data_IF_175021818509
#
_entry.id   IF_175021818509
#
_cell.length_a   1.000
_cell.length_b   1.000
_cell.length_c   1.000
_cell.angle_alpha   90.00
_cell.angle_beta   90.00
_cell.angle_gamma   90.00
#
_symmetry.space_group_name_H-M   'P 1'
#
loop_
_entity.id
_entity.type
_entity.pdbx_description
1 polymer ?
#
# COMPACT_ATOMS: atom_id res chain seq x y z
N UNK A 1 11.82 7.04 -9.25
CA UNK A 1 10.21 7.10 -8.73
C UNK A 1 9.42 7.60 -8.92
N UNK A 2 7.84 6.46 -9.61
CA UNK A 2 6.66 7.67 -10.02
C UNK A 2 5.52 7.48 -9.06
N UNK A 3 5.77 8.96 -8.60
CA UNK A 3 5.23 9.05 -6.88
C UNK A 3 3.57 9.16 -6.88
N UNK A 4 3.27 9.48 -8.32
CA UNK A 4 1.73 9.29 -8.91
C UNK A 4 1.05 8.22 -9.31
N UNK A 5 1.93 7.11 -9.58
CA UNK A 5 1.54 5.82 -9.94
C UNK A 5 1.59 5.29 -8.87
N UNK A 6 1.68 4.99 -7.59
CA UNK A 6 2.23 4.29 -6.54
C UNK A 6 0.67 5.34 -5.43
N UNK A 7 0.50 6.46 -5.57
CA UNK A 7 -0.59 7.56 -4.74
C UNK A 7 -1.62 6.63 -5.71
N UNK A 8 -1.81 6.45 -7.03
CA UNK A 8 -3.12 5.75 -8.10
C UNK A 8 -3.30 4.59 -7.69
N UNK A 9 -1.82 3.57 -7.43
CA UNK A 9 -2.43 1.99 -6.87
C UNK A 9 -3.35 2.05 -5.03
N UNK A 10 -2.67 2.94 -4.48
CA UNK A 10 -2.94 2.67 -3.38
C UNK A 10 -4.84 3.32 -3.36
N UNK A 11 -4.63 4.33 -3.39
CA UNK A 11 -6.33 4.93 -4.08
C UNK A 11 -6.95 3.73 -4.15
N UNK A 12 -6.69 3.69 -5.53
CA UNK A 12 -7.44 2.52 -6.27
C UNK A 12 -7.59 1.27 -5.61
N UNK A 13 -6.37 0.61 -4.82
CA UNK A 13 -6.68 -0.50 -4.01
C UNK A 13 -8.07 -0.11 -2.81
N UNK A 14 -7.29 0.86 -1.81
CA UNK A 14 -8.59 1.42 -1.12
C UNK A 14 -10.10 1.32 -1.57
N UNK A 15 -10.31 2.20 -2.84
CA UNK A 15 -12.00 2.01 -3.50
C UNK A 15 -12.06 1.13 -3.32
N UNK A 16 -11.80 -0.26 -4.28
CA UNK A 16 -11.79 -1.35 -4.35
C UNK A 16 -12.37 -2.06 -3.19
N UNK A 17 -11.84 -1.94 -1.82
CA UNK A 17 -11.70 -2.41 -0.62
C UNK A 17 -13.47 -2.31 -0.25
N UNK A 18 -13.74 -0.52 -0.27
CA UNK A 18 -14.26 0.03 -0.11
C UNK A 18 -16.05 -0.66 -0.87
N UNK A 19 -15.62 -0.52 -1.70
CA UNK A 19 -16.67 -1.32 -2.78
C UNK A 19 -16.86 -2.78 -2.76
N UNK A 20 -16.13 -3.27 -2.43
CA UNK A 20 -16.27 -4.79 -2.34
C UNK A 20 -17.29 -5.22 -1.02
N UNK A 21 -17.65 -4.30 -0.34
CA UNK A 21 -19.00 -4.46 0.58
C UNK A 21 -18.51 -5.18 1.88
N UNK A 22 -16.73 -5.62 1.70
CA UNK A 22 -16.21 -5.65 3.25
C UNK A 22 -16.20 -4.82 4.48
N UNK A 23 -16.21 -5.20 5.66
CA UNK A 23 -16.68 -4.21 6.29
C UNK A 23 -15.11 -4.06 7.07
N UNK A 24 -14.98 -2.75 6.93
CA UNK A 24 -13.65 -2.08 7.06
C UNK A 24 -13.95 -1.11 8.34
N UNK A 25 -12.78 -0.99 9.22
CA UNK A 25 -12.81 -0.85 10.35
C UNK A 25 -11.80 0.78 10.08
N UNK A 26 -11.80 1.87 10.61
CA UNK A 26 -10.82 2.92 11.03
C UNK A 26 -9.36 2.34 11.11
N UNK A 27 -8.97 1.12 11.72
CA UNK A 27 -7.80 0.92 11.78
C UNK A 27 -7.25 0.15 9.96
N UNK A 28 -8.00 -0.18 9.34
CA UNK A 28 -7.67 -0.50 8.33
C UNK A 28 -6.91 0.16 7.43
N UNK A 29 -6.28 -0.52 7.24
CA UNK A 29 -5.04 0.44 5.82
C UNK A 29 -4.77 -0.14 4.56
N UNK A 30 -4.36 0.36 3.89
CA UNK A 30 -3.62 0.00 2.45
C UNK A 30 -2.76 0.12 2.08
N UNK A 31 -1.15 0.11 1.47
CA UNK A 31 -0.06 0.32 1.31
C UNK A 31 0.14 -0.13 -0.27
N UNK A 32 1.33 0.76 -0.85
CA UNK A 32 1.75 0.57 -1.90
C UNK A 32 3.46 0.91 -2.05
N UNK A 33 3.93 -0.09 -2.34
CA UNK A 33 5.30 0.10 -2.60
C UNK A 33 5.91 -0.20 -4.14
N UNK A 34 6.70 0.77 -4.21
CA UNK A 34 7.55 0.63 -5.74
C UNK A 34 9.15 0.10 -5.31
N UNK A 35 9.25 -0.77 -6.40
CA UNK A 35 10.82 -1.29 -6.35
C UNK A 35 11.61 -0.71 -7.60
N UNK A 36 12.87 -1.17 -7.10
CA UNK A 36 13.67 -0.43 -8.06
C UNK A 36 13.63 -0.79 -9.47
N UNK A 37 12.91 -2.03 -9.65
CA UNK A 37 12.83 -2.55 -11.12
C UNK A 37 11.49 -1.24 -11.65
N UNK A 38 10.92 -0.53 -10.48
CA UNK A 38 9.50 0.57 -10.86
C UNK A 38 7.96 -0.22 -10.84
N UNK A 39 8.27 -1.69 -10.53
CA UNK A 39 6.66 -2.43 -10.35
C UNK A 39 6.36 -1.41 -9.27
N UNK A 40 5.29 -2.06 -8.97
CA UNK A 40 4.15 -1.58 -7.86
C UNK A 40 3.75 -2.96 -7.43
N UNK A 41 3.73 -2.51 -5.59
CA UNK A 41 3.02 -3.81 -5.28
C UNK A 41 1.68 -2.95 -4.30
N UNK A 42 0.85 -3.85 -3.39
CA UNK A 42 -0.02 -3.35 -3.10
C UNK A 42 -0.27 -4.37 -2.08
N UNK A 43 -0.81 -4.10 -0.64
CA UNK A 43 -1.00 -5.00 0.51
C UNK A 43 -2.36 -4.14 1.59
N UNK A 44 -3.23 -5.28 1.61
CA UNK A 44 -4.13 -4.39 3.14
C UNK A 44 -4.53 -5.00 4.36
N UNK A 45 -3.91 -4.17 5.13
CA UNK A 45 -4.17 -4.62 6.53
C UNK A 45 -5.47 -5.55 6.80
N UNK A 46 -5.22 -6.76 7.70
CA UNK A 46 -6.14 -7.77 7.91
C UNK A 46 -6.06 -8.36 9.17
N UNK A 47 -7.00 -8.03 9.99
CA UNK A 47 -7.26 -8.98 11.28
C UNK A 47 -8.01 -9.89 11.43
N UNK A 48 -7.01 -10.94 11.34
CA UNK A 48 -8.15 -12.20 11.91
C UNK A 48 -8.24 -12.79 13.66
N UNK A 49 -9.06 -13.12 13.91
CA UNK A 49 -8.87 -13.52 15.63
C UNK A 49 -7.55 -13.60 16.25
N UNK A 50 -6.56 -14.70 15.56
CA UNK A 50 -5.57 -14.68 15.84
C UNK A 50 -3.80 -13.96 15.27
N UNK A 51 -4.32 -13.31 14.01
CA UNK A 51 -3.28 -12.56 13.43
C UNK A 51 -3.53 -11.40 12.81
N UNK A 52 -2.83 -10.28 13.16
CA UNK A 52 -2.93 -8.81 12.81
C UNK A 52 -2.14 -9.06 11.61
N UNK A 53 -1.74 -8.88 10.23
CA UNK A 53 -1.26 -8.14 9.52
C UNK A 53 -1.02 -7.19 8.88
N UNK A 54 -0.20 -6.34 9.09
CA UNK A 54 -0.11 -5.27 8.79
C UNK A 54 -0.21 -4.45 7.33
N UNK A 55 -0.59 -3.73 6.66
CA UNK A 55 -0.84 -3.86 5.49
C UNK A 55 0.53 -3.64 4.68
N UNK A 56 1.49 -3.31 5.18
CA UNK A 56 3.02 -2.85 4.58
C UNK A 56 3.59 -4.13 4.70
N UNK A 57 3.36 -5.23 5.66
CA UNK A 57 3.88 -6.77 5.78
C UNK A 57 2.86 -7.61 4.55
N UNK A 58 1.84 -7.21 4.12
CA UNK A 58 1.16 -7.59 3.05
C UNK A 58 2.04 -7.17 1.69
N UNK A 59 1.52 -6.02 1.49
CA UNK A 59 2.48 -5.39 0.52
C UNK A 59 4.19 -5.97 0.20
N UNK A 60 5.16 -6.25 1.19
CA UNK A 60 6.06 -7.03 1.31
C UNK A 60 5.78 -8.09 0.62
N UNK A 61 5.17 -8.70 1.24
CA UNK A 61 4.82 -10.66 0.93
C UNK A 61 4.74 -10.46 -0.89
N UNK A 62 3.87 -9.69 -1.03
CA UNK A 62 3.38 -9.53 -2.53
C UNK A 62 4.98 -9.50 -3.36
N UNK A 63 5.68 -8.66 -3.35
CA UNK A 63 6.77 -8.13 -3.46
C UNK A 63 8.04 -9.01 -3.58
N UNK A 64 8.38 -9.89 -2.84
CA UNK A 64 8.77 -10.98 -2.46
C UNK A 64 8.76 -12.39 -3.31
N UNK A 65 7.24 -12.66 -3.31
CA UNK A 65 6.50 -13.50 -3.86
C UNK A 65 7.05 -13.42 -5.39
N UNK A 66 7.39 -12.12 -5.88
CA UNK A 66 7.99 -11.66 -7.43
C UNK A 66 9.37 -11.90 -7.60
N UNK A 67 10.02 -11.99 -6.85
CA UNK A 67 11.46 -12.46 -6.56
C UNK A 67 11.99 -10.55 -6.12
N UNK A 68 11.43 -9.30 -5.90
CA UNK A 68 12.20 -8.15 -5.30
C UNK A 68 12.32 -7.58 -4.37
N UNK A 69 12.96 -7.37 -3.37
CA UNK A 69 13.55 -7.06 -2.38
C UNK A 69 14.56 -5.99 -2.06
N UNK A 70 13.96 -4.83 -2.77
CA UNK A 70 14.63 -3.58 -3.01
C UNK A 70 13.11 -2.38 -2.90
N UNK A 71 12.84 -1.41 -2.00
CA UNK A 71 11.75 -0.72 -1.96
C UNK A 71 12.68 0.66 -2.04
N UNK A 72 12.20 1.49 -3.31
CA UNK A 72 12.15 2.82 -3.28
C UNK A 72 11.55 3.73 -2.94
N UNK A 73 10.27 3.50 -2.99
CA UNK A 73 8.92 4.71 -2.60
C UNK A 73 7.74 3.78 -1.40
N UNK A 74 7.16 4.24 -0.57
CA UNK A 74 6.44 3.66 0.46
C UNK A 74 5.32 4.56 0.56
N UNK A 75 4.07 4.11 0.29
CA UNK A 75 2.76 5.23 0.97
C UNK A 75 2.02 4.23 1.33
N UNK A 76 1.75 4.35 2.63
CA UNK A 76 0.62 3.78 3.28
C UNK A 76 -0.63 4.64 3.53
N UNK A 77 -1.92 4.32 3.16
CA UNK A 77 -3.11 5.02 3.75
C UNK A 77 -4.16 4.16 4.75
N UNK A 78 -4.84 5.46 5.32
CA UNK A 78 -6.29 4.80 5.94
C UNK A 78 -6.78 4.50 4.82
N UNK A 79 -8.14 3.08 4.93
CA UNK A 79 -8.53 2.87 3.80
C UNK A 79 -9.65 3.79 3.85
N UNK A 80 -10.36 4.55 5.26
CA UNK A 80 -12.10 5.01 5.37
C UNK A 80 -11.04 6.62 5.12
N UNK A 81 -10.15 6.73 5.63
CA UNK A 81 -9.56 8.62 5.50
C UNK A 81 -9.09 9.00 4.64
N UNK A 82 -8.62 7.70 3.66
CA UNK A 82 -7.85 8.07 1.99
C UNK A 82 -6.25 8.63 2.58
N UNK A 83 -6.14 9.33 3.73
CA UNK A 83 -5.00 9.83 4.58
C UNK A 83 -3.87 9.18 4.29
N UNK A 84 -2.46 9.70 3.91
CA UNK A 84 -1.50 9.36 4.62
C UNK A 84 -1.41 9.12 5.77
N UNK A 85 -0.54 8.24 6.40
CA UNK A 85 -0.14 7.76 7.63
C UNK A 85 1.37 7.36 7.65
N UNK A 86 1.97 7.22 8.68
CA UNK A 86 2.92 6.14 8.59
C UNK A 86 3.33 4.69 9.07
N UNK A 87 4.21 4.37 8.53
CA UNK A 87 4.45 2.50 9.06
C UNK A 87 4.99 2.45 10.10
N UNK A 88 4.34 1.75 10.94
CA UNK A 88 4.79 1.06 12.05
C UNK A 88 6.16 0.92 12.49
N UNK A 89 6.77 1.03 13.67
CA UNK A 89 7.86 0.56 13.66
C UNK A 89 8.66 -1.17 13.70
N UNK A 90 7.66 -1.64 13.50
CA UNK A 90 7.60 -3.52 13.50
C UNK A 90 7.97 -3.37 12.10
N UNK A 91 7.24 -2.79 11.36
CA UNK A 91 6.96 -3.16 9.62
C UNK A 91 8.38 -2.21 9.32
N UNK A 92 8.66 -1.34 9.91
CA UNK A 92 9.92 -0.59 9.46
C UNK A 92 11.36 -1.85 9.50
N UNK A 93 11.39 -1.36 10.71
CA UNK A 93 12.33 -2.82 11.18
C UNK A 93 12.60 -4.52 10.20
N UNK A 94 11.11 -4.63 9.44
CA UNK A 94 10.93 -5.63 8.94
C UNK A 94 11.89 -5.38 7.49
N UNK A 95 11.08 -4.34 6.86
CA UNK A 95 11.74 -3.64 5.61
C UNK A 95 13.22 -3.39 5.85
N UNK A 96 13.51 -2.77 6.51
CA UNK A 96 15.16 -2.86 6.91
C UNK A 96 16.16 -4.02 6.65
N UNK A 97 15.32 -4.93 7.30
CA UNK A 97 16.24 -6.17 7.50
C UNK A 97 16.17 -6.79 5.81
N UNK A 98 15.09 -6.59 5.24
CA UNK A 98 15.00 -7.15 3.82
C UNK A 98 16.60 -6.93 2.90
N UNK A 99 16.96 -5.80 2.95
CA UNK A 99 17.89 -5.26 2.13
C UNK A 99 18.84 -3.78 2.81
N UNK A 100 20.07 -3.78 2.71
CA UNK A 100 20.80 -2.24 2.75
C UNK A 100 20.10 -1.20 2.19
N UNK A 101 19.68 -1.67 1.20
CA UNK A 101 19.25 -0.63 -0.43
C UNK A 101 17.89 0.33 0.39
N UNK A 102 17.23 -0.64 1.15
CA UNK A 102 15.78 -0.01 1.62
C UNK A 102 16.25 1.12 2.72
N UNK A 103 16.82 1.12 3.28
CA UNK A 103 17.71 2.73 3.67
C UNK A 103 17.62 4.13 3.15
N UNK A 104 17.79 3.68 1.91
CA UNK A 104 17.34 4.58 0.77
C UNK A 104 15.70 4.99 0.39
N UNK A 105 14.64 4.09 0.96
CA UNK A 105 13.17 4.09 0.91
C UNK A 105 12.56 5.62 1.26
N UNK A 106 11.83 5.84 0.08
CA UNK A 106 11.36 7.11 0.86
C UNK A 106 9.37 7.07 0.92
N UNK A 107 9.31 7.48 2.44
CA UNK A 107 7.57 7.55 2.81
C UNK A 107 7.11 8.74 2.09
N UNK A 108 5.82 8.36 1.61
CA UNK A 108 5.29 9.72 0.97
C UNK A 108 4.23 9.92 2.13
N UNK A 109 4.57 10.95 2.40
CA UNK A 109 2.83 11.90 3.40
C UNK A 109 2.21 13.24 2.33
N UNK A 110 1.27 13.60 3.21
CA UNK A 110 1.03 14.42 2.01
C UNK A 110 1.96 15.64 1.89
N UNK A 111 2.04 16.46 2.65
CA UNK A 111 3.25 17.44 2.80
C UNK A 111 4.22 17.12 2.65
N UNK A 112 4.85 16.54 2.46
CA UNK A 112 6.45 15.97 1.73
C UNK A 112 6.53 14.18 2.20
N UNK A 113 7.90 13.89 1.04
CA UNK A 113 8.41 12.56 1.38
C UNK A 113 9.75 13.08 2.34
N UNK A 114 9.55 11.61 3.37
CA UNK A 114 10.63 11.17 4.16
C UNK A 114 11.14 10.26 3.91
N UNK A 115 13.04 10.47 4.11
CA UNK A 115 13.28 9.00 4.46
C UNK A 115 12.75 7.84 5.46
N UNK A 116 12.87 6.70 5.31
CA UNK A 116 12.21 5.64 5.96
C UNK A 116 13.56 5.26 7.42
N UNK A 117 14.64 6.24 7.21
CA UNK A 117 15.27 6.46 8.48
C UNK A 117 14.29 8.23 9.54
N UNK A 118 14.03 8.65 8.72
CA UNK A 118 13.84 9.68 9.59
C UNK A 118 12.56 9.41 10.06
N UNK A 119 11.63 8.29 9.68
CA UNK A 119 9.97 7.63 10.20
C UNK A 119 10.90 7.30 11.48
N UNK A 120 11.45 6.80 11.88
CA UNK A 120 12.21 5.78 13.27
C UNK A 120 11.94 7.05 14.22
N UNK A 121 12.54 8.49 13.86
CA UNK A 121 12.89 9.11 14.77
C UNK A 121 11.75 9.98 15.08
N UNK A 122 10.42 9.86 14.51
CA UNK A 122 9.24 10.29 14.88
C UNK A 122 8.64 9.34 15.34
N UNK A 123 8.54 8.19 14.72
CA UNK A 123 7.66 6.73 15.50
C UNK A 123 8.04 6.57 16.87
N UNK A 124 8.94 7.37 17.26
CA UNK A 124 10.18 6.99 18.47
C UNK A 124 8.61 7.76 19.62
N UNK A 125 8.19 7.61 20.96
CA UNK A 125 7.26 7.08 21.42
C UNK A 125 7.53 8.78 22.10
N UNK A 126 6.29 9.51 21.49
CA UNK A 126 6.36 10.80 22.59
C UNK A 126 4.76 10.39 22.95
N UNK A 127 4.38 9.31 23.36
CA UNK A 127 3.21 9.05 23.87
C UNK A 127 3.76 7.92 25.29
N UNK A 128 4.23 8.53 26.14
CA UNK A 128 4.10 7.40 27.23
C UNK A 128 2.49 7.56 27.88
N UNK A 129 1.63 7.19 27.36
CA UNK A 129 0.24 7.79 27.97
C UNK A 129 -0.67 6.16 27.52
N UNK A 130 -0.97 5.28 28.43
CA UNK A 130 -1.69 4.47 28.56
C UNK A 130 -1.65 2.84 28.03
N UNK A 131 -0.74 2.37 28.55
CA UNK A 131 -0.51 1.15 28.93
C UNK A 131 -2.20 0.35 29.16
N UNK A 132 -1.55 -0.92 28.55
CA UNK A 132 -3.33 -1.61 27.80
C UNK A 132 -2.59 -2.27 29.19
N UNK A 133 -3.78 -3.03 30.31
CA UNK A 133 -2.83 -3.23 31.60
C UNK A 133 -3.26 -5.19 31.08
N UNK A 134 -3.42 -5.79 30.39
CA UNK A 134 -3.54 -6.91 30.22
C UNK A 134 -1.96 -7.83 29.51
N UNK A 135 -1.16 -7.25 28.93
CA UNK A 135 0.21 -7.83 29.20
C UNK A 135 1.04 -8.34 30.28
N UNK A 136 0.34 -8.90 31.37
CA UNK A 136 1.09 -9.39 32.16
C UNK A 136 2.34 -10.87 32.11
N UNK A 137 3.50 -9.95 31.70
CA UNK A 137 4.49 -11.13 31.21
C UNK A 137 5.56 -10.79 30.52
N UNK A 138 6.61 -10.90 31.58
CA UNK A 138 8.40 -10.46 31.19
C UNK A 138 8.42 -9.12 30.72
N UNK A 139 9.40 -7.87 31.38
CA UNK A 139 10.15 -7.85 31.02
C UNK A 139 11.60 -7.26 31.13
N UNK A 140 12.12 -7.32 29.67
CA UNK A 140 13.59 -7.56 29.88
C UNK A 140 14.14 -6.51 30.64
N UNK A 141 15.23 -6.88 32.10
CA UNK A 141 15.82 -6.11 33.26
C UNK A 141 17.01 -5.07 31.82
N UNK A 142 16.46 -3.54 31.99
CA UNK A 142 17.66 -2.68 31.08
C UNK A 142 19.14 -3.17 31.82
N UNK A 143 20.33 -2.86 31.13
CA UNK A 143 21.68 -3.04 31.56
C UNK A 143 21.66 -1.68 31.96
N UNK A 144 22.26 -1.62 33.41
CA UNK A 144 22.48 -0.17 34.17
C UNK A 144 24.20 -0.45 33.33
N UNK A 145 24.62 0.94 33.22
CA UNK A 145 26.40 1.13 32.82
C UNK A 145 27.01 1.34 34.09
N UNK A 146 27.27 0.50 34.42
CA UNK A 146 28.42 0.96 35.49
C UNK A 146 29.85 -0.01 34.48
N UNK A 147 30.89 1.30 34.45
CA UNK A 147 32.39 0.61 34.81
C UNK A 147 33.20 -0.30 34.61
N UNK A 148 34.17 -0.01 33.61
CA UNK A 148 35.16 -0.92 33.06
C UNK A 148 35.47 -1.93 34.14
N UNK A 149 35.66 -2.60 34.20
CA UNK A 149 36.54 -3.93 34.46
C UNK A 149 36.90 -4.77 33.25
N UNK A 150 38.26 -5.27 33.26
CA UNK A 150 39.17 -5.72 32.04
C UNK A 150 38.42 -6.93 31.24
N UNK A 151 38.74 -7.19 30.03
CA UNK A 151 38.65 -7.92 28.95
C UNK A 151 39.07 -9.38 29.19
N UNK A 152 38.12 -10.02 29.81
CA UNK A 152 38.36 -11.89 29.80
C UNK A 152 38.10 -12.60 28.17
N UNK A 153 39.04 -12.89 28.18
CA UNK A 153 39.07 -13.40 26.49
C UNK A 153 37.77 -14.70 26.67
N UNK A 154 37.16 -14.59 25.52
CA UNK A 154 36.26 -15.42 25.14
C UNK A 154 36.71 -16.96 25.27
N UNK A 155 36.07 -17.97 25.41
CA UNK A 155 36.12 -19.46 25.62
C UNK A 155 36.13 -19.92 24.18
N UNK A 156 37.23 -20.52 23.67
CA UNK A 156 37.30 -21.31 22.31
C UNK A 156 36.60 -22.11 21.95
N UNK A 157 35.71 -22.10 20.52
CA UNK A 157 34.88 -22.61 20.29
C UNK A 157 35.04 -24.47 20.17
N UNK A 158 34.07 -25.30 20.86
CA UNK A 158 34.45 -26.85 20.94
C UNK A 158 34.60 -27.60 19.06
N UNK A 159 35.94 -28.23 19.13
CA UNK A 159 35.85 -29.00 18.02
C UNK A 159 34.85 -29.45 16.77
N UNK A 160 34.93 -29.08 16.03
CA UNK A 160 33.50 -29.31 14.89
C UNK A 160 33.58 -30.81 14.76
N UNK A 161 32.54 -31.84 15.02
CA UNK A 161 32.25 -33.15 14.81
C UNK A 161 31.91 -33.36 13.41
N UNK A 162 33.05 -34.54 13.05
CA UNK A 162 32.51 -34.80 11.37
C UNK A 162 31.48 -35.42 11.02
N UNK A 163 30.81 -34.54 9.97
CA UNK A 163 29.49 -34.62 9.43
C UNK A 163 29.48 -36.16 8.90
N UNK A 164 27.97 -36.90 9.35
CA UNK A 164 28.09 -38.15 8.81
C UNK A 164 27.95 -37.83 6.84
N UNK A 165 28.51 -39.37 6.22
CA UNK A 165 27.84 -39.21 4.61
C UNK A 165 26.72 -38.71 4.30
N UNK A 166 26.14 -38.02 3.43
CA UNK A 166 25.02 -37.73 2.88
C UNK A 166 24.28 -39.11 2.00
N UNK A 167 23.56 -39.19 2.22
CA UNK A 167 23.13 -40.55 1.22
C UNK A 167 22.70 -39.93 -0.39
N UNK A 168 23.18 -40.81 -1.19
CA UNK A 168 23.30 -40.33 -2.61
C UNK A 168 21.66 -41.10 -3.09
N UNK A 169 20.87 -39.69 -3.25
CA UNK A 169 19.85 -40.26 -4.08
C UNK A 169 19.73 -40.74 -5.65
N UNK A 170 19.07 -41.85 -5.80
CA UNK A 170 19.24 -41.79 -7.40
C UNK A 170 18.59 -40.56 -8.32
N UNK A 171 18.76 -40.25 -9.40
CA UNK A 171 18.30 -39.24 -9.97
C UNK A 171 16.86 -39.96 -11.40
N UNK A 172 15.82 -39.47 -10.44
CA UNK A 172 14.63 -40.09 -11.35
C UNK A 172 14.28 -39.00 -12.23
N UNK A 173 14.68 -39.78 -13.66
CA UNK A 173 14.73 -39.06 -15.24
C UNK A 173 13.39 -38.88 -15.47
N UNK A 174 12.81 -38.21 -15.48
CA UNK A 174 10.91 -38.17 -16.12
C UNK A 174 10.69 -37.21 -17.29
N UNK A 175 11.57 -37.87 -18.39
CA UNK A 175 10.67 -36.68 -19.31
C UNK A 175 8.76 -36.78 -19.27
N UNK A 176 8.54 -35.30 -20.08
CA UNK A 176 7.25 -34.59 -19.88
C UNK A 176 7.09 -35.25 -21.34
N UNK A 177 5.79 -35.87 -21.65
CA UNK A 177 5.08 -36.86 -22.47
C UNK A 177 4.60 -35.56 -23.31
N UNK A 178 4.28 -35.71 -24.84
CA UNK A 178 3.87 -34.56 -25.53
C UNK A 178 2.43 -34.15 -25.92
N UNK A 179 2.21 -33.13 -25.71
CA UNK A 179 0.57 -32.66 -25.83
C UNK A 179 -0.24 -32.41 -27.53
N UNK A 180 -1.06 -33.20 -27.13
CA UNK A 180 -1.77 -33.14 -28.46
C UNK A 180 -2.58 -31.72 -28.37
N UNK A 181 -2.38 -30.93 -29.83
CA UNK A 181 -3.80 -30.07 -30.05
C UNK A 181 -4.63 -30.35 -30.25
N UNK A 182 -5.91 -29.14 -29.63
CA UNK A 182 -7.56 -29.69 -29.99
C UNK A 182 -7.44 -28.36 -30.68
N UNK A 183 -8.52 -28.94 -31.86
CA UNK A 183 -8.90 -28.44 -32.78
C UNK A 183 -9.74 -26.72 -31.96
N UNK A 184 -9.03 -26.16 -32.96
CA UNK A 184 -10.38 -24.70 -33.06
C UNK A 184 -12.12 -25.08 -33.28
N UNK A 185 -12.92 -24.08 -32.57
CA UNK A 185 -13.97 -23.72 -33.18
C UNK A 185 -14.23 -22.71 -33.28
N UNK A 186 -15.40 -22.73 -34.68
CA UNK A 186 -16.10 -21.70 -35.24
C UNK A 186 -17.36 -20.59 -35.09
N UNK A 187 -17.05 -19.70 -35.09
CA UNK A 187 -18.03 -18.08 -35.05
C UNK A 187 -19.30 -18.36 -34.29
N UNK A 188 -19.70 -17.41 -33.81
CA UNK A 188 -21.20 -16.72 -34.21
C UNK A 188 -21.12 -14.75 -34.42
N UNK A 189 -20.79 -14.56 -35.68
CA UNK A 189 -21.01 -13.26 -35.90
C UNK A 189 -23.00 -13.05 -35.49
N UNK A 190 -23.06 -12.20 -34.92
CA UNK A 190 -24.24 -11.28 -34.44
C UNK A 190 -24.92 -10.41 -35.61
N UNK A 191 -25.38 -10.35 -36.54
CA UNK A 191 -26.11 -9.19 -37.17
C UNK A 191 -26.95 -8.18 -37.05
N UNK A 192 -27.04 -7.19 -36.93
CA UNK A 192 -27.87 -6.15 -36.40
C UNK A 192 -28.13 -4.99 -37.75
N UNK A 193 -29.35 -5.53 -38.41
CA UNK A 193 -29.91 -4.81 -39.60
C UNK A 193 -30.26 -2.94 -39.34
N UNK A 194 -29.24 -2.66 -40.17
CA UNK A 194 -29.57 -1.31 -40.03
C UNK A 194 -30.80 -0.72 -41.26
N UNK A 195 -31.50 0.34 -40.43
CA UNK A 195 -32.63 1.17 -41.46
C UNK A 195 -32.35 2.37 -41.93
N UNK A 196 -32.32 2.81 -43.30
CA UNK A 196 -32.11 3.23 -43.91
C UNK A 196 -33.26 4.51 -43.79
N UNK A 197 -32.52 5.88 -43.57
CA UNK A 197 -33.15 6.91 -43.39
C UNK A 197 -32.06 8.12 -43.87
N UNK A 198 -32.60 8.78 -45.03
CA UNK A 198 -32.03 9.53 -45.95
C UNK A 198 -31.90 10.75 -45.37
N UNK A 199 -30.70 11.28 -45.14
CA UNK A 199 -30.71 13.25 -45.14
C UNK A 199 -28.95 13.22 -45.50
N UNK A 200 -29.18 14.05 -46.94
CA UNK A 200 -28.06 14.89 -47.41
C UNK A 200 -27.70 16.07 -46.61
N UNK A 201 -26.07 16.19 -46.70
CA UNK A 201 -25.32 16.67 -46.82
C UNK A 201 -24.08 17.13 -45.87
N UNK A 202 -22.66 17.59 -47.07
CA UNK A 202 -21.53 17.26 -46.89
C UNK A 202 -20.56 17.76 -45.89
N UNK A 203 -19.43 16.90 -46.45
CA UNK A 203 -17.76 17.40 -47.02
C UNK A 203 -17.13 17.53 -45.34
N UNK A 204 -16.17 16.57 -45.30
CA UNK A 204 -15.22 16.82 -45.32
C UNK A 204 -14.74 16.85 -43.55
N UNK A 205 -14.58 16.61 -42.54
CA UNK A 205 -13.05 15.83 -42.25
C UNK A 205 -13.06 14.98 -41.05
N UNK A 206 -13.21 14.10 -41.35
CA UNK A 206 -13.08 12.43 -40.09
C UNK A 206 -12.07 12.03 -39.84
N UNK A 207 -11.36 12.25 -38.10
CA UNK A 207 -11.22 12.06 -37.02
C UNK A 207 -10.37 12.82 -36.12
N UNK A 208 -11.62 13.78 -35.74
CA UNK A 208 -11.01 14.83 -34.43
C UNK A 208 -12.48 14.80 -34.09
N UNK A 209 -13.51 14.39 -33.94
CA UNK A 209 -14.70 14.90 -33.34
C UNK A 209 -15.69 14.00 -32.40
N UNK A 210 -14.97 12.39 -31.95
CA UNK A 210 -16.02 12.00 -30.94
C UNK A 210 -15.14 12.59 -29.63
N UNK A 211 -14.34 13.30 -29.08
CA UNK A 211 -13.81 13.33 -27.22
C UNK A 211 -14.07 14.89 -27.78
N UNK A 212 -14.57 15.60 -28.43
CA UNK A 212 -15.31 17.00 -28.25
C UNK A 212 -16.41 17.21 -27.45
N UNK A 213 -17.46 15.88 -27.97
CA UNK A 213 -18.78 15.90 -27.68
C UNK A 213 -18.95 15.62 -26.35
N UNK A 214 -18.21 14.38 -25.94
CA UNK A 214 -18.19 14.08 -24.51
C UNK A 214 -17.28 15.06 -23.53
N UNK A 215 -16.42 15.41 -23.84
CA UNK A 215 -15.74 16.43 -22.96
C UNK A 215 -16.66 18.06 -22.63
N UNK A 216 -17.66 18.37 -23.81
CA UNK A 216 -18.82 19.31 -23.44
C UNK A 216 -20.05 18.93 -22.75
N UNK A 217 -20.61 17.92 -22.43
CA UNK A 217 -21.28 17.00 -22.02
C UNK A 217 -21.07 17.22 -20.75
N UNK A 218 -19.86 16.77 -20.00
CA UNK A 218 -19.52 17.00 -18.66
C UNK A 218 -19.08 18.35 -18.19
N UNK A 219 -18.96 19.41 -19.06
CA UNK A 219 -18.26 20.65 -18.20
C UNK A 219 -19.65 21.50 -17.71
N UNK A 220 -20.44 20.98 -18.69
CA UNK A 220 -22.24 21.81 -18.76
C UNK A 220 -23.14 21.04 -17.53
N UNK A 221 -22.72 20.21 -16.84
CA UNK A 221 -23.32 19.78 -15.73
C UNK A 221 -23.21 19.94 -14.06
N UNK A 222 -22.24 20.61 -14.28
CA UNK A 222 -20.90 21.37 -12.87
C UNK A 222 -21.47 22.57 -12.27
N UNK A 223 -22.51 23.42 -13.22
CA UNK A 223 -22.52 25.01 -13.29
C UNK A 223 -24.07 24.91 -12.56
N UNK A 224 -24.65 24.35 -12.36
CA UNK A 224 -26.21 24.50 -11.75
C UNK A 224 -26.48 23.92 -10.41
N UNK A 225 -25.97 23.49 -9.80
CA UNK A 225 -26.16 22.66 -8.71
C UNK A 225 -25.19 23.92 -7.24
N UNK A 226 -24.56 24.63 -7.66
CA UNK A 226 -23.90 25.44 -6.49
C UNK A 226 -24.32 26.41 -5.78
N UNK A 227 -25.89 26.98 -5.87
CA UNK A 227 -26.31 28.39 -5.14
C UNK A 227 -27.35 27.36 -4.36
N UNK A 228 -28.05 26.63 -4.26
CA UNK A 228 -29.24 25.51 -3.68
C UNK A 228 -28.60 25.44 -2.17
N UNK A 229 -27.12 25.25 -1.63
CA UNK A 229 -26.56 24.95 -0.72
C UNK A 229 -26.31 25.28 0.49
N UNK A 230 -26.31 27.12 -0.12
CA UNK A 230 -25.50 27.56 0.90
C UNK A 230 -26.79 28.57 1.89
N UNK A 231 -28.23 28.27 1.63
CA UNK A 231 -29.32 28.61 2.03
C UNK A 231 -30.04 28.11 3.57
N UNK A 232 -29.19 26.51 3.38
CA UNK A 232 -29.63 25.99 4.63
C UNK A 232 -28.65 25.58 5.72
N UNK A 233 -27.58 26.49 5.71
CA UNK A 233 -26.54 26.32 7.04
C UNK A 233 -27.43 27.46 7.88
N UNK A 234 -27.73 26.95 9.10
CA UNK A 234 -28.11 27.60 10.90
C UNK A 234 -27.03 28.98 10.88
N UNK A 235 -27.76 29.95 10.61
CA UNK A 235 -26.77 30.93 11.29
C UNK A 235 -26.54 31.03 12.08
N UNK A 236 -25.32 30.68 12.71
CA UNK A 236 -24.83 30.51 14.20
C UNK A 236 -24.31 32.07 14.66
N UNK A 237 -25.21 32.31 15.83
CA UNK A 237 -24.97 33.62 16.68
C UNK A 237 -23.81 33.66 17.28
N UNK A 238 -23.20 34.78 16.47
CA UNK A 238 -21.80 35.10 17.08
C UNK A 238 -22.71 35.25 18.76
N UNK A 239 -21.59 34.26 19.55
CA UNK A 239 -21.31 34.65 20.75
C UNK A 239 -20.36 35.48 21.38
N UNK A 240 -20.36 36.69 21.64
CA UNK A 240 -19.60 37.84 21.77
C UNK A 240 -18.96 37.55 23.17
N UNK A 241 -17.55 36.65 23.17
CA UNK A 241 -16.28 36.81 24.30
C UNK A 241 -16.29 38.32 24.55
N UNK A 242 -16.47 38.11 26.15
CA UNK A 242 -16.22 39.96 26.60
C UNK A 242 -14.90 39.91 27.37
N UNK A 243 -13.96 40.36 26.83
CA UNK A 243 -12.95 41.51 27.64
C UNK A 243 -13.05 41.31 29.10
N UNK A 244 -12.45 40.31 29.96
CA UNK A 244 -12.32 41.27 31.12
C UNK A 244 -10.53 41.14 31.27
N UNK A 245 -9.95 42.76 31.47
CA UNK A 245 -9.41 42.87 32.37
C UNK A 245 -9.61 43.39 33.54
N UNK A 246 -8.91 42.97 35.00
CA UNK A 246 -8.65 43.77 35.91
C UNK A 246 -7.47 42.71 36.67
#
# INVERSE_FOLDING_TARGET
>A
MNSEAIFNAAHTTAIKLLESGAFVTPSDTVCALQTSSGRIYTGISRTDMNNSVHAEIDAVRNMLAAGENIIIGLLLISTQMRTPMLPCNNCLGYILSLAQENIGCMVMLQDRMISINEVGMFAAPMGGMMDNPNFVGHTPVQPQFTSAHAAVPPPAPPPLAPSPPLPVQPAVNTAPAPVTPQPADDIQETDITTKTETSTANTENATGDLLKNKVNSLLRSVDDDTDEFLENLPSTKKKRFGFFRK
#
